data_IF_831125379667
#
_entry.id   IF_831125379667
#
_cell.length_a   1.000
_cell.length_b   1.000
_cell.length_c   1.000
_cell.angle_alpha   90.00
_cell.angle_beta   90.00
_cell.angle_gamma   90.00
#
_symmetry.space_group_name_H-M   'P 1'
#
loop_
_entity.id
_entity.type
_entity.pdbx_description
1 polymer ?
#
# COMPACT_ATOMS: atom_id res chain seq x y z
N UNK A 1 0.50 -13.96 -3.22
CA UNK A 1 1.82 -14.49 -3.79
C UNK A 1 2.07 -15.81 -3.11
N UNK A 2 2.51 -16.61 -4.02
CA UNK A 2 3.20 -17.74 -4.15
C UNK A 2 4.11 -17.97 -2.88
N UNK A 3 4.94 -18.62 -2.01
CA UNK A 3 5.63 -18.48 -1.13
C UNK A 3 6.25 -19.83 -1.49
N UNK A 4 7.54 -20.34 -1.91
CA UNK A 4 8.65 -20.83 -1.03
C UNK A 4 8.17 -21.48 0.28
N UNK A 5 8.45 -23.16 0.31
CA UNK A 5 8.59 -23.65 1.67
C UNK A 5 9.76 -24.57 1.83
N UNK A 6 10.00 -24.75 2.94
CA UNK A 6 11.31 -25.44 2.99
C UNK A 6 10.84 -26.98 2.11
N UNK A 7 12.21 -27.07 1.63
CA UNK A 7 12.10 -28.40 0.45
C UNK A 7 10.72 -28.33 -0.20
N UNK A 8 10.55 -26.87 -0.76
CA UNK A 8 9.45 -26.85 -1.98
C UNK A 8 9.66 -25.54 -2.70
N UNK A 9 10.75 -25.71 -3.51
CA UNK A 9 10.84 -24.41 -3.79
C UNK A 9 9.70 -23.73 -5.22
N UNK A 10 9.56 -22.65 -5.67
CA UNK A 10 8.55 -21.94 -6.09
C UNK A 10 8.55 -22.59 -7.95
N UNK A 11 7.75 -23.03 -8.66
CA UNK A 11 7.84 -23.00 -9.99
C UNK A 11 8.19 -22.07 -10.32
N UNK A 12 8.63 -22.56 -11.87
CA UNK A 12 8.89 -21.16 -12.96
C UNK A 12 7.73 -20.14 -13.15
N UNK A 13 6.51 -21.07 -13.51
CA UNK A 13 5.02 -20.23 -13.86
C UNK A 13 4.87 -19.55 -12.40
N UNK A 14 5.11 -20.03 -11.30
CA UNK A 14 4.68 -19.70 -10.17
C UNK A 14 5.42 -18.17 -9.96
N UNK A 15 6.69 -18.51 -10.18
CA UNK A 15 7.65 -17.37 -9.78
C UNK A 15 7.69 -16.15 -10.64
N UNK A 16 7.15 -16.46 -12.22
CA UNK A 16 6.68 -15.55 -13.07
C UNK A 16 5.21 -15.02 -12.95
N UNK A 17 4.87 -15.53 -12.49
CA UNK A 17 2.98 -14.88 -11.95
C UNK A 17 3.75 -13.66 -10.86
N UNK A 18 4.54 -14.88 -9.68
CA UNK A 18 4.60 -13.42 -8.71
C UNK A 18 5.27 -12.26 -8.77
N UNK A 19 6.25 -12.21 -10.39
CA UNK A 19 7.11 -11.22 -10.85
C UNK A 19 6.42 -10.02 -11.34
N UNK A 20 5.28 -10.73 -12.04
CA UNK A 20 3.90 -9.87 -12.91
C UNK A 20 2.92 -9.04 -11.66
N UNK A 21 2.58 -9.70 -10.49
CA UNK A 21 2.01 -9.13 -9.56
C UNK A 21 2.89 -7.98 -8.69
N UNK A 22 4.20 -8.12 -7.97
CA UNK A 22 5.08 -7.32 -7.31
C UNK A 22 4.68 -5.94 -7.69
N UNK A 23 4.50 -5.55 -9.08
CA UNK A 23 4.84 -3.92 -9.12
C UNK A 23 3.96 -3.46 -8.96
N UNK A 24 2.30 -3.88 -8.66
CA UNK A 24 1.21 -3.58 -8.63
C UNK A 24 0.96 -3.80 -6.80
N UNK A 25 1.71 -4.82 -6.53
CA UNK A 25 1.85 -5.32 -5.06
C UNK A 25 2.60 -4.18 -4.23
N UNK A 26 3.73 -3.42 -4.51
CA UNK A 26 4.70 -2.69 -3.63
C UNK A 26 3.71 -1.42 -3.75
N UNK A 27 3.12 -0.98 -5.10
CA UNK A 27 2.55 0.31 -5.04
C UNK A 27 0.88 0.29 -3.40
N UNK A 28 0.22 -0.89 -3.40
CA UNK A 28 -0.65 -0.54 -2.49
C UNK A 28 0.11 -1.00 -1.11
N UNK A 29 0.70 -1.75 -1.09
CA UNK A 29 1.48 -2.30 0.13
C UNK A 29 2.56 -0.97 0.69
N UNK A 30 2.80 -0.12 0.16
CA UNK A 30 3.31 0.95 0.22
C UNK A 30 2.68 1.98 1.15
N UNK A 31 1.37 2.48 0.13
CA UNK A 31 0.61 3.22 0.45
C UNK A 31 -0.11 2.54 1.68
N UNK A 32 -1.02 1.73 1.95
CA UNK A 32 -1.14 1.20 3.42
C UNK A 32 0.11 1.12 4.79
N UNK A 33 1.39 1.10 4.06
CA UNK A 33 1.97 0.92 5.26
C UNK A 33 2.35 2.25 5.36
N UNK A 34 2.05 3.85 4.64
CA UNK A 34 2.72 5.07 4.42
C UNK A 34 1.23 5.57 5.29
N UNK A 35 -0.11 5.22 5.39
CA UNK A 35 -1.31 5.39 6.00
C UNK A 35 -1.20 5.01 7.07
N UNK A 36 -0.52 3.86 7.86
CA UNK A 36 -0.19 3.53 8.86
C UNK A 36 0.77 4.02 10.07
N UNK A 37 1.76 4.32 9.14
CA UNK A 37 2.93 5.40 9.83
C UNK A 37 3.16 6.90 10.15
N UNK A 38 2.76 7.37 8.98
CA UNK A 38 2.69 8.61 8.91
C UNK A 38 0.68 9.11 9.41
N UNK A 39 0.24 8.61 8.93
CA UNK A 39 -1.33 8.82 9.01
C UNK A 39 -1.84 8.41 10.22
N UNK A 40 -1.04 7.85 10.95
CA UNK A 40 -1.62 6.51 12.23
C UNK A 40 -3.11 6.04 11.92
N UNK A 41 -3.29 5.97 10.37
CA UNK A 41 -4.55 5.27 10.36
C UNK A 41 -4.49 3.24 9.97
N UNK A 42 -4.20 2.87 11.66
CA UNK A 42 -4.37 1.14 11.92
C UNK A 42 -5.74 1.10 12.07
N UNK A 43 -6.21 1.80 12.62
CA UNK A 43 -7.87 1.52 13.29
C UNK A 43 -8.84 2.88 12.51
N UNK A 44 -10.11 1.81 12.40
CA UNK A 44 -11.30 2.91 12.81
C UNK A 44 -11.54 4.07 14.18
N UNK A 45 -11.78 5.20 14.01
CA UNK A 45 -11.33 6.14 14.81
C UNK A 45 -12.87 6.50 15.41
N UNK A 46 -13.61 6.12 14.48
CA UNK A 46 -15.55 6.66 14.46
C UNK A 46 -16.29 5.76 14.60
N UNK A 47 -17.45 5.96 15.30
CA UNK A 47 -18.39 4.68 15.04
C UNK A 47 -19.08 5.43 13.83
N UNK A 48 -19.63 4.59 12.95
CA UNK A 48 -20.59 4.23 12.11
C UNK A 48 -19.52 4.77 10.24
N UNK A 49 -20.14 4.08 9.23
CA UNK A 49 -19.99 4.13 8.00
C UNK A 49 -19.29 5.23 7.56
N UNK A 50 -20.34 6.02 7.77
CA UNK A 50 -20.03 7.74 7.01
C UNK A 50 -18.56 8.16 7.32
N UNK A 51 -18.59 8.79 9.11
CA UNK A 51 -17.48 9.52 9.43
C UNK A 51 -16.44 8.42 9.18
N UNK A 52 -16.17 6.96 8.87
CA UNK A 52 -14.81 6.15 8.83
C UNK A 52 -14.40 6.57 7.53
N UNK A 53 -15.35 6.43 6.63
CA UNK A 53 -15.39 6.42 5.02
C UNK A 53 -14.61 7.73 4.89
N UNK A 54 -15.74 9.18 5.25
CA UNK A 54 -14.99 10.43 4.99
C UNK A 54 -13.68 10.22 5.68
N UNK A 55 -13.35 9.75 6.62
CA UNK A 55 -11.84 9.99 7.29
C UNK A 55 -10.92 9.22 6.17
N UNK A 56 -11.25 8.22 5.75
CA UNK A 56 -10.17 7.31 4.85
C UNK A 56 -10.32 7.69 3.30
N UNK A 57 -11.08 9.05 2.92
CA UNK A 57 -11.35 9.12 1.53
C UNK A 57 -10.10 10.99 2.01
N UNK A 58 -10.02 11.21 3.29
CA UNK A 58 -9.24 12.74 3.43
C UNK A 58 -8.11 11.93 3.69
N UNK A 59 -7.52 11.16 4.23
CA UNK A 59 -5.98 10.42 5.15
C UNK A 59 -5.73 9.85 3.45
N UNK A 60 -6.33 9.42 2.21
CA UNK A 60 -6.02 8.65 0.92
C UNK A 60 -5.82 10.47 0.15
N UNK A 61 -6.21 11.18 0.20
CA UNK A 61 -6.21 12.35 -0.56
C UNK A 61 -4.38 13.23 0.05
N UNK A 62 -4.22 13.08 1.56
CA UNK A 62 -3.04 13.49 1.78
C UNK A 62 -2.00 12.73 1.30
N UNK A 63 -1.91 11.28 1.34
CA UNK A 63 -1.07 10.36 0.99
C UNK A 63 -0.56 10.69 -0.64
N UNK A 64 -1.65 11.49 -1.30
CA UNK A 64 -1.40 11.75 -2.75
C UNK A 64 -0.34 12.98 -2.80
N UNK A 65 -1.01 13.70 -2.17
CA UNK A 65 -0.45 14.84 -1.81
C UNK A 65 1.15 15.15 -1.31
N UNK A 66 1.23 14.10 -0.42
CA UNK A 66 2.75 13.47 0.19
C UNK A 66 3.40 12.62 -1.00
N UNK A 67 2.68 11.93 -1.75
CA UNK A 67 3.33 11.11 -3.19
C UNK A 67 3.97 12.25 -4.13
N UNK A 68 2.86 13.07 -4.66
CA UNK A 68 3.48 14.71 -5.54
C UNK A 68 4.42 15.49 -5.14
N UNK A 69 4.63 15.94 -3.71
CA UNK A 69 5.18 16.49 -3.21
C UNK A 69 6.71 15.42 -3.51
N UNK A 70 6.77 14.61 -2.83
CA UNK A 70 8.12 13.72 -3.02
C UNK A 70 8.81 13.43 -4.33
N UNK A 71 7.68 13.39 -5.57
CA UNK A 71 7.90 13.48 -6.67
C UNK A 71 8.79 14.83 -7.38
N UNK A 72 7.97 15.56 -6.81
CA UNK A 72 8.65 17.14 -6.81
C UNK A 72 10.14 17.66 -6.55
N UNK A 73 10.21 17.22 -5.04
CA UNK A 73 11.29 17.50 -4.56
C UNK A 73 12.93 17.04 -5.01
N UNK A 74 13.47 16.18 -6.39
CA UNK A 74 14.47 16.09 -6.85
C UNK A 74 14.75 17.51 -8.28
N UNK A 75 13.47 17.81 -8.54
CA UNK A 75 13.46 19.28 -9.40
C UNK A 75 13.73 20.47 -8.67
N UNK A 76 13.76 20.48 -7.44
CA UNK A 76 14.51 21.64 -6.96
C UNK A 76 15.78 22.01 -6.02
#
# INVERSE_FOLDING_TARGET
MRKACRNRPLTENQTKRNRYLSKTRYVVEQSFGTLHRKFRYARAAYFGLIKVSAQSHLKAMCLNLLKAANRLRPLQ
#
